data_IF_391696522318
#
_entry.id   IF_391696522318
#
_cell.length_a   1.000
_cell.length_b   1.000
_cell.length_c   1.000
_cell.angle_alpha   90.00
_cell.angle_beta   90.00
_cell.angle_gamma   90.00
#
_symmetry.space_group_name_H-M   'P 1'
#
loop_
_entity.id
_entity.type
_entity.pdbx_description
1 polymer ?
#
# COMPACT_ATOMS: atom_id res chain seq x y z
N UNK A 1 -21.19 24.35 -2.21
CA UNK A 1 -20.39 25.43 -1.55
C UNK A 1 -20.39 24.87 0.02
N UNK A 2 -21.78 24.74 0.63
CA UNK A 2 -21.99 24.04 2.04
C UNK A 2 -20.53 22.98 2.71
N UNK A 3 -19.73 22.28 1.58
CA UNK A 3 -19.26 21.17 1.86
C UNK A 3 -17.56 21.96 1.49
N UNK A 4 -17.77 22.87 1.16
CA UNK A 4 -16.57 23.47 1.08
C UNK A 4 -15.74 23.88 2.21
N UNK A 5 -17.46 24.46 3.15
CA UNK A 5 -17.14 25.15 4.38
C UNK A 5 -17.04 24.71 5.62
N UNK A 6 -17.30 23.81 5.77
CA UNK A 6 -16.78 22.58 6.28
C UNK A 6 -15.84 21.82 6.61
N UNK A 7 -14.92 21.98 5.34
CA UNK A 7 -13.51 21.75 5.35
C UNK A 7 -12.83 22.74 5.82
N UNK A 8 -13.05 24.06 5.60
CA UNK A 8 -12.34 25.36 5.74
C UNK A 8 -11.93 25.75 7.21
N UNK A 9 -12.88 25.14 8.19
CA UNK A 9 -13.30 25.42 9.51
C UNK A 9 -13.63 25.98 10.16
N UNK A 10 -14.28 26.88 9.01
CA UNK A 10 -15.82 28.32 8.87
C UNK A 10 -16.55 27.82 9.20
N UNK A 11 -17.20 28.56 10.88
CA UNK A 11 -18.52 28.62 11.08
C UNK A 11 -19.43 27.19 11.68
N UNK A 12 -19.84 28.15 12.89
CA UNK A 12 -19.63 26.79 14.09
C UNK A 12 -20.93 26.61 14.11
N UNK A 13 -22.29 26.78 13.75
CA UNK A 13 -23.68 26.47 13.89
C UNK A 13 -24.62 26.27 12.42
N UNK A 14 -24.36 27.23 11.69
CA UNK A 14 -25.40 27.21 10.94
C UNK A 14 -25.15 26.26 9.61
N UNK A 15 -23.83 26.12 9.38
CA UNK A 15 -23.06 25.34 8.43
C UNK A 15 -23.76 23.95 8.61
N UNK A 16 -23.36 23.54 10.24
CA UNK A 16 -23.41 22.20 10.33
C UNK A 16 -24.82 21.51 10.31
N UNK A 17 -25.95 23.16 10.84
CA UNK A 17 -27.57 22.66 10.66
C UNK A 17 -27.85 22.42 9.39
N UNK A 18 -27.32 22.79 8.45
CA UNK A 18 -27.63 22.92 7.11
C UNK A 18 -27.08 22.07 6.70
N UNK A 19 -25.94 21.07 6.85
CA UNK A 19 -25.47 19.69 6.49
C UNK A 19 -26.52 18.58 7.07
N UNK A 20 -26.67 18.91 8.34
CA UNK A 20 -27.74 17.99 8.66
C UNK A 20 -29.02 17.69 8.15
N UNK A 21 -29.81 18.74 7.61
CA UNK A 21 -30.88 19.38 6.96
C UNK A 21 -30.82 18.34 5.71
N UNK A 22 -29.79 19.08 5.03
CA UNK A 22 -29.68 18.41 3.62
C UNK A 22 -29.42 16.83 3.62
N UNK A 23 -28.59 16.69 4.39
CA UNK A 23 -28.19 15.35 4.37
C UNK A 23 -28.85 14.52 4.86
N UNK A 24 -29.98 14.64 6.03
CA UNK A 24 -31.68 14.18 5.88
C UNK A 24 -32.29 14.01 4.61
N UNK A 25 -32.49 14.82 4.05
CA UNK A 25 -33.46 14.85 3.12
C UNK A 25 -32.89 13.94 1.82
N UNK A 26 -31.73 14.00 1.87
CA UNK A 26 -30.92 13.54 0.38
C UNK A 26 -30.09 12.10 0.97
N UNK A 27 -30.63 11.36 2.36
CA UNK A 27 -29.46 10.79 2.43
C UNK A 27 -29.82 9.25 1.63
N UNK A 28 -31.26 8.82 1.48
CA UNK A 28 -31.81 7.75 0.08
C UNK A 28 -31.10 7.81 -1.42
N UNK A 29 -30.82 9.11 -1.70
CA UNK A 29 -30.09 8.97 -2.87
C UNK A 29 -28.09 9.41 -2.89
N UNK A 30 -27.71 9.27 -1.75
CA UNK A 30 -26.16 9.34 -1.64
C UNK A 30 -25.90 8.25 -1.71
N UNK A 31 -24.88 7.98 -2.90
CA UNK A 31 -23.82 6.83 -3.17
C UNK A 31 -23.17 6.62 -1.77
N UNK A 32 -22.06 5.73 -1.79
CA UNK A 32 -21.78 5.09 -0.64
C UNK A 32 -20.43 5.99 -0.15
N UNK A 33 -19.61 6.60 -1.08
CA UNK A 33 -18.53 7.64 -1.30
C UNK A 33 -18.99 9.23 -0.41
N UNK A 34 -20.45 9.53 -0.85
CA UNK A 34 -21.38 10.48 -0.56
C UNK A 34 -21.34 10.13 1.23
N UNK A 35 -21.97 9.04 1.46
CA UNK A 35 -21.81 8.50 2.57
C UNK A 35 -20.71 8.78 3.38
N UNK A 36 -19.64 8.40 3.03
CA UNK A 36 -18.13 8.55 3.57
C UNK A 36 -17.85 9.79 3.77
N UNK A 37 -18.19 10.73 3.11
CA UNK A 37 -17.45 12.08 3.06
C UNK A 37 -18.21 13.03 3.94
N UNK A 38 -19.55 12.51 4.23
CA UNK A 38 -20.41 13.12 4.58
C UNK A 38 -20.74 13.09 6.36
N UNK A 39 -20.42 11.32 6.81
CA UNK A 39 -19.79 11.17 7.87
C UNK A 39 -18.70 11.73 8.68
N UNK A 40 -17.81 11.43 8.25
CA UNK A 40 -16.57 12.21 8.35
C UNK A 40 -16.63 13.50 8.48
N UNK A 41 -16.83 14.79 7.49
CA UNK A 41 -17.51 15.61 7.52
C UNK A 41 -18.12 16.34 9.43
N UNK A 42 -19.39 15.38 8.99
CA UNK A 42 -19.92 15.22 10.34
C UNK A 42 -19.45 15.07 11.79
N UNK A 43 -18.63 14.62 11.76
CA UNK A 43 -17.69 14.08 12.62
C UNK A 43 -16.67 14.92 13.22
N UNK A 44 -16.31 15.27 12.11
CA UNK A 44 -15.36 16.73 12.26
C UNK A 44 -16.32 18.33 12.95
N UNK A 45 -17.37 17.78 12.35
CA UNK A 45 -17.94 19.45 12.79
C UNK A 45 -18.72 18.97 14.52
N UNK A 46 -18.74 17.75 14.87
CA UNK A 46 -19.04 17.62 16.00
C UNK A 46 -20.25 17.33 16.08
N UNK A 47 -21.01 17.24 15.01
CA UNK A 47 -22.37 16.54 15.10
C UNK A 47 -22.87 15.35 15.95
N UNK A 48 -24.13 15.58 16.68
CA UNK A 48 -24.65 14.78 17.24
C UNK A 48 -26.40 13.98 16.76
N UNK A 49 -26.20 14.51 15.84
CA UNK A 49 -27.45 14.34 14.82
C UNK A 49 -27.63 12.54 14.41
N UNK A 50 -29.31 12.56 14.60
CA UNK A 50 -30.02 10.95 14.70
C UNK A 50 -29.40 10.15 13.61
N UNK A 51 -29.78 11.05 11.65
CA UNK A 51 -29.39 10.24 10.80
C UNK A 51 -27.43 9.77 10.86
N UNK A 52 -26.79 10.73 11.69
CA UNK A 52 -25.19 9.48 11.70
C UNK A 52 -25.50 8.11 12.12
N UNK A 53 -26.29 7.98 12.52
CA UNK A 53 -26.16 6.36 12.75
C UNK A 53 -26.80 5.62 11.83
N UNK A 54 -27.50 6.23 11.01
CA UNK A 54 -27.94 5.64 9.22
C UNK A 54 -27.19 5.47 8.66
N UNK A 55 -25.89 7.18 8.35
CA UNK A 55 -25.10 6.93 7.66
C UNK A 55 -23.94 5.88 8.00
N UNK A 56 -23.82 5.90 9.24
CA UNK A 56 -22.72 4.40 10.17
C UNK A 56 -23.04 2.82 9.50
N UNK A 57 -24.29 2.76 9.95
CA UNK A 57 -24.57 1.36 9.78
C UNK A 57 -24.94 0.79 8.48
N UNK A 58 -25.15 1.99 7.33
CA UNK A 58 -24.97 2.04 5.93
C UNK A 58 -23.64 2.04 5.66
N UNK A 59 -22.44 2.51 6.14
CA UNK A 59 -21.40 2.14 5.72
C UNK A 59 -20.27 1.28 6.21
N UNK A 60 -21.21 0.70 7.58
CA UNK A 60 -20.91 -0.46 8.13
C UNK A 60 -21.43 -1.78 7.39
N UNK A 61 -22.59 -1.56 6.44
CA UNK A 61 -22.73 -2.42 5.41
C UNK A 61 -21.34 -3.01 4.45
N UNK A 62 -21.28 -1.71 3.66
CA UNK A 62 -20.55 -1.90 2.90
C UNK A 62 -18.94 -1.83 3.40
N UNK A 63 -18.71 -1.69 4.52
CA UNK A 63 -17.29 -2.17 5.02
C UNK A 63 -17.13 -3.75 5.40
N UNK A 64 -18.05 -3.93 5.87
CA UNK A 64 -18.61 -5.55 6.00
C UNK A 64 -18.28 -6.38 4.91
N UNK A 65 -19.29 -5.79 3.95
CA UNK A 65 -19.33 -6.59 2.43
C UNK A 65 -17.82 -6.47 1.76
N UNK A 66 -17.05 -5.60 2.41
CA UNK A 66 -15.45 -5.20 1.55
C UNK A 66 -14.68 -6.52 2.46
N UNK A 67 -14.80 -6.38 3.75
CA UNK A 67 -13.81 -7.39 4.12
C UNK A 67 -13.84 -8.74 3.97
N UNK A 68 -15.39 -8.94 3.90
CA UNK A 68 -15.77 -10.67 3.30
C UNK A 68 -14.68 -10.58 1.91
N UNK A 69 -14.95 -9.82 1.29
CA UNK A 69 -14.33 -10.12 -0.09
C UNK A 69 -12.94 -10.33 -0.26
N UNK A 70 -12.40 -9.33 0.79
CA UNK A 70 -10.71 -9.36 0.77
C UNK A 70 -10.46 -10.62 1.08
N UNK A 71 -11.36 -11.13 2.73
CA UNK A 71 -11.02 -12.13 2.91
C UNK A 71 -10.75 -13.64 2.17
N UNK A 72 -11.92 -13.55 1.38
CA UNK A 72 -12.21 -14.37 0.12
C UNK A 72 -11.46 -14.56 -1.18
N UNK A 73 -10.28 -13.31 -0.70
CA UNK A 73 -9.05 -12.85 -2.28
C UNK A 73 -8.13 -14.42 -1.27
N UNK A 74 -7.95 -15.45 -2.24
CA UNK A 74 -6.96 -16.21 -2.30
C UNK A 74 -5.95 -16.23 -3.41
N UNK A 75 -4.77 -16.68 -3.03
CA UNK A 75 -3.64 -17.13 -4.31
C UNK A 75 -4.41 -18.23 -4.72
N UNK A 76 -4.85 -18.00 -5.62
CA UNK A 76 -5.27 -19.38 -6.99
C UNK A 76 -3.88 -19.77 -7.77
N UNK A 77 -2.93 -20.49 -6.57
CA UNK A 77 -1.57 -20.78 -7.36
C UNK A 77 -2.24 -21.88 -8.14
N UNK A 78 -2.81 -21.73 -9.76
CA UNK A 78 -2.75 -22.73 -11.34
C UNK A 78 -1.40 -23.62 -11.24
N UNK A 79 -2.08 -24.66 -11.20
CA UNK A 79 -0.56 -25.39 -11.44
C UNK A 79 -0.23 -25.70 -12.28
N UNK A 80 0.98 -24.89 -13.09
CA UNK A 80 1.33 -24.61 -14.36
C UNK A 80 1.93 -25.92 -14.51
N UNK A 81 1.24 -27.03 -15.21
CA UNK A 81 1.37 -28.41 -15.46
C UNK A 81 2.83 -27.90 -16.97
N UNK A 82 3.99 -27.32 -16.94
CA UNK A 82 4.45 -27.39 -17.53
C UNK A 82 4.65 -29.33 -18.32
N UNK A 83 3.70 -29.54 -19.51
CA UNK A 83 3.60 -30.42 -20.24
C UNK A 83 5.41 -30.74 -20.59
N UNK A 84 6.27 -31.23 -20.02
CA UNK A 84 7.67 -31.19 -20.72
C UNK A 84 7.37 -31.99 -22.35
N UNK A 85 7.34 -31.17 -22.96
CA UNK A 85 7.65 -31.39 -24.27
C UNK A 85 8.88 -32.69 -24.71
N UNK A 86 8.39 -33.63 -24.57
CA UNK A 86 9.91 -34.86 -24.83
C UNK A 86 10.34 -34.18 -26.55
N UNK A 87 11.39 -33.43 -26.29
CA UNK A 87 12.14 -33.36 -27.90
C UNK A 87 13.00 -34.22 -28.36
N UNK A 88 12.35 -35.11 -29.17
CA UNK A 88 12.83 -36.87 -29.69
C UNK A 88 13.91 -36.05 -30.47
N UNK A 89 15.20 -36.00 -29.80
CA UNK A 89 16.52 -35.89 -30.25
C UNK A 89 17.01 -36.89 -32.06
N UNK A 90 16.11 -36.21 -32.79
CA UNK A 90 16.82 -36.81 -34.13
C UNK A 90 18.47 -37.57 -34.12
N UNK A 91 18.93 -37.97 -34.43
CA UNK A 91 20.22 -38.57 -34.03
C UNK A 91 20.49 -37.72 -36.05
N UNK A 92 21.70 -37.29 -36.23
CA UNK A 92 22.50 -37.47 -37.82
C UNK A 92 23.87 -37.91 -36.87
N UNK A 93 24.18 -38.65 -37.53
CA UNK A 93 25.77 -39.28 -37.65
C UNK A 93 26.70 -38.66 -38.17
N UNK A 94 27.51 -37.87 -37.42
CA UNK A 94 29.16 -37.60 -37.90
C UNK A 94 30.49 -38.47 -37.75
N UNK A 95 30.63 -38.50 -39.05
CA UNK A 95 32.07 -39.01 -39.04
C UNK A 95 33.45 -38.57 -38.00
N UNK A 96 34.25 -39.30 -37.83
CA UNK A 96 35.88 -38.45 -37.01
C UNK A 96 36.59 -37.93 -37.87
N UNK A 97 36.82 -36.11 -37.67
CA UNK A 97 38.19 -35.77 -38.10
C UNK A 97 38.67 -34.86 -37.09
N UNK A 98 40.02 -35.10 -37.25
CA UNK A 98 41.07 -35.09 -36.00
C UNK A 98 41.11 -33.33 -36.23
N UNK A 99 42.15 -32.61 -34.66
CA UNK A 99 42.86 -31.88 -34.24
C UNK A 99 41.71 -30.50 -34.20
N UNK A 100 42.32 -29.87 -32.88
CA UNK A 100 43.35 -29.00 -32.37
C UNK A 100 42.86 -28.15 -30.67
N UNK A 101 43.49 -28.13 -29.89
CA UNK A 101 43.45 -27.49 -29.06
C UNK A 101 43.52 -25.99 -28.85
N UNK A 102 42.72 -24.94 -28.74
CA UNK A 102 42.54 -23.90 -28.74
C UNK A 102 41.75 -23.27 -27.28
N UNK A 103 42.17 -22.87 -26.28
CA UNK A 103 41.54 -22.95 -25.07
C UNK A 103 41.33 -21.65 -24.71
N UNK A 104 39.53 -20.64 -25.51
CA UNK A 104 39.74 -19.69 -24.91
C UNK A 104 38.18 -19.48 -23.65
N UNK A 105 38.73 -19.08 -22.44
CA UNK A 105 37.33 -18.80 -21.72
C UNK A 105 36.36 -17.85 -22.32
N UNK A 106 35.13 -18.49 -22.84
CA UNK A 106 34.56 -17.17 -23.05
C UNK A 106 33.57 -16.75 -21.77
N UNK A 107 33.28 -15.78 -20.93
CA UNK A 107 32.78 -15.38 -19.65
C UNK A 107 31.36 -15.32 -20.33
N UNK A 108 30.43 -16.79 -20.32
CA UNK A 108 28.89 -16.67 -20.79
C UNK A 108 28.07 -15.87 -19.84
N UNK A 109 27.97 -14.65 -19.69
CA UNK A 109 26.81 -14.09 -18.96
C UNK A 109 25.53 -14.79 -18.96
N UNK A 110 25.10 -15.82 -18.94
CA UNK A 110 23.60 -15.94 -18.89
C UNK A 110 22.92 -15.38 -18.34
N UNK A 111 22.26 -14.64 -19.07
CA UNK A 111 21.34 -13.65 -18.59
C UNK A 111 19.74 -14.57 -18.37
N UNK A 112 19.66 -14.53 -17.26
CA UNK A 112 18.36 -15.56 -16.87
C UNK A 112 17.10 -14.51 -17.09
N UNK A 113 16.44 -14.81 -18.21
CA UNK A 113 15.55 -14.38 -18.18
C UNK A 113 14.36 -15.21 -17.25
N UNK A 114 14.15 -14.83 -16.18
CA UNK A 114 13.29 -15.23 -15.21
C UNK A 114 11.86 -14.59 -15.50
N UNK A 115 11.13 -16.24 -15.78
CA UNK A 115 9.78 -15.65 -16.29
C UNK A 115 9.21 -15.35 -15.27
N UNK A 116 8.07 -14.48 -15.63
CA UNK A 116 7.23 -13.93 -14.35
C UNK A 116 6.59 -14.90 -13.85
N UNK A 117 6.28 -14.64 -12.20
CA UNK A 117 6.15 -16.38 -11.78
C UNK A 117 4.49 -15.75 -12.13
N UNK A 118 3.92 -16.51 -13.16
CA UNK A 118 2.64 -16.69 -13.64
C UNK A 118 1.29 -16.57 -13.32
N UNK A 119 0.99 -16.14 -12.33
CA UNK A 119 -0.11 -16.39 -11.16
C UNK A 119 -0.40 -14.94 -10.36
N UNK A 120 -0.07 -14.07 -11.29
CA UNK A 120 -0.49 -12.57 -11.60
C UNK A 120 -2.49 -12.69 -11.16
N UNK A 121 -2.76 -12.78 -9.88
CA UNK A 121 -4.40 -12.67 -9.61
C UNK A 121 -4.31 -11.54 -10.59
N UNK A 122 -5.72 -11.10 -11.16
CA UNK A 122 -6.11 -10.10 -12.00
C UNK A 122 -7.02 -9.31 -11.02
N UNK A 123 -6.28 -8.72 -10.37
CA UNK A 123 -7.10 -7.70 -9.00
C UNK A 123 -8.04 -7.07 -9.28
N UNK A 124 -8.03 -6.30 -10.61
CA UNK A 124 -8.94 -5.59 -11.11
C UNK A 124 -10.34 -6.65 -11.94
N UNK A 125 -10.35 -7.68 -11.87
CA UNK A 125 -11.04 -8.81 -12.11
C UNK A 125 -11.55 -8.90 -11.47
N UNK A 126 -11.04 -9.35 -9.82
CA UNK A 126 -10.96 -9.95 -8.35
C UNK A 126 -13.01 -9.07 -8.05
N UNK A 127 -13.78 -10.42 -7.12
CA UNK A 127 -14.88 -9.69 -6.39
C UNK A 127 -14.78 -8.68 -5.83
N UNK A 128 -13.42 -8.11 -5.20
CA UNK A 128 -13.54 -7.04 -4.41
C UNK A 128 -12.90 -5.89 -5.24
N UNK A 129 -12.18 -5.89 -6.51
CA UNK A 129 -12.40 -4.86 -7.60
C UNK A 129 -13.27 -4.74 -8.13
N UNK A 130 -14.41 -5.54 -8.54
CA UNK A 130 -15.76 -5.42 -8.75
C UNK A 130 -16.47 -4.29 -7.79
N UNK A 131 -16.69 -4.94 -6.46
CA UNK A 131 -17.23 -4.43 -5.18
C UNK A 131 -17.13 -2.90 -5.08
N UNK A 132 -15.65 -2.38 -5.32
CA UNK A 132 -15.03 -1.40 -5.03
C UNK A 132 -15.64 -0.31 -6.51
N UNK A 133 -15.46 -0.97 -7.53
CA UNK A 133 -16.20 -0.17 -8.83
C UNK A 133 -17.68 0.18 -8.28
N UNK A 134 -18.42 -1.15 -8.15
CA UNK A 134 -19.85 -0.82 -7.83
C UNK A 134 -20.47 0.23 -6.74
N UNK A 135 -19.26 0.07 -5.49
CA UNK A 135 -19.60 0.52 -4.29
C UNK A 135 -19.25 2.26 -5.02
N UNK A 136 -18.60 2.50 -5.70
CA UNK A 136 -18.24 3.75 -6.05
C UNK A 136 -16.98 4.74 -4.69
N UNK A 137 -16.49 3.96 -4.34
CA UNK A 137 -15.53 4.71 -2.94
C UNK A 137 -14.17 4.82 -3.13
N UNK A 138 -13.79 5.55 -3.15
CA UNK A 138 -12.23 5.89 -3.00
C UNK A 138 -11.39 5.04 -1.66
N UNK A 139 -12.28 6.34 -0.33
CA UNK A 139 -11.12 5.89 0.78
C UNK A 139 -12.89 5.95 1.72
N UNK A 140 -12.35 4.84 2.71
CA UNK A 140 -13.30 4.78 4.04
C UNK A 140 -12.79 5.57 4.90
N UNK A 141 -11.42 6.43 5.11
CA UNK A 141 -11.77 7.30 6.37
C UNK A 141 -10.74 6.45 7.41
N UNK A 142 -10.26 6.85 8.52
CA UNK A 142 -9.70 6.19 9.51
C UNK A 142 -10.54 5.16 10.22
N UNK A 143 -11.46 5.59 10.93
CA UNK A 143 -12.33 4.39 11.45
C UNK A 143 -12.68 3.25 10.91
N UNK A 144 -13.33 3.77 9.62
CA UNK A 144 -13.61 2.43 8.85
C UNK A 144 -12.56 1.40 7.70
N UNK A 145 -11.60 2.31 7.43
CA UNK A 145 -10.20 1.67 6.88
C UNK A 145 -9.70 0.88 7.90
N UNK A 146 -9.92 1.43 9.01
CA UNK A 146 -9.49 0.57 10.02
C UNK A 146 -9.82 -0.65 10.44
N UNK A 147 -10.88 -1.24 10.73
CA UNK A 147 -11.99 -2.04 10.76
C UNK A 147 -11.93 -3.06 9.74
N UNK A 148 -11.56 -2.69 7.95
CA UNK A 148 -11.14 -3.26 7.29
C UNK A 148 -9.65 -3.98 7.62
N UNK A 149 -9.27 -3.32 7.77
CA UNK A 149 -7.17 -3.41 8.45
C UNK A 149 -7.09 -4.65 9.54
N UNK A 150 -8.38 -4.62 10.29
CA UNK A 150 -8.47 -5.46 11.43
C UNK A 150 -8.85 -7.24 10.72
N UNK A 151 -10.07 -6.41 10.06
CA UNK A 151 -10.56 -7.94 9.47
C UNK A 151 -9.90 -8.77 8.86
N UNK A 152 -8.38 -8.31 8.02
CA UNK A 152 -7.34 -8.75 7.42
C UNK A 152 -6.53 -9.45 8.03
N UNK A 153 -6.71 -8.86 9.28
CA UNK A 153 -5.48 -9.50 10.17
C UNK A 153 -4.45 -8.40 10.79
N UNK A 154 -4.12 -7.30 9.77
CA UNK A 154 -2.87 -6.12 10.15
C UNK A 154 -3.39 -5.77 11.20
N UNK A 155 -2.62 -5.71 12.34
CA UNK A 155 -2.10 -5.63 13.43
C UNK A 155 -1.94 -3.85 13.49
N UNK A 156 -1.98 -3.07 14.83
CA UNK A 156 -1.76 -1.91 15.48
C UNK A 156 -0.44 -1.76 15.43
N UNK A 157 0.22 -0.54 14.57
CA UNK A 157 1.96 -0.93 15.21
C UNK A 157 2.15 0.42 16.79
N UNK A 158 2.75 -0.04 17.77
CA UNK A 158 2.82 1.18 18.30
C UNK A 158 3.34 2.42 18.03
N UNK A 159 2.38 3.36 19.26
CA UNK A 159 2.60 4.58 18.92
C UNK A 159 3.87 5.31 19.08
N UNK A 160 5.43 4.52 19.32
CA UNK A 160 6.29 5.25 19.69
C UNK A 160 7.01 4.88 18.40
N UNK A 161 6.58 3.52 17.22
CA UNK A 161 6.90 3.39 15.91
C UNK A 161 6.38 4.57 15.01
N UNK A 162 5.06 5.04 15.60
CA UNK A 162 4.66 6.48 14.80
C UNK A 162 5.06 7.87 15.04
N UNK A 163 5.58 7.89 16.41
CA UNK A 163 6.78 8.81 16.48
C UNK A 163 8.07 8.74 15.85
N UNK A 164 8.87 7.64 16.22
CA UNK A 164 9.58 7.73 14.86
C UNK A 164 9.56 8.10 13.26
N UNK A 165 8.64 7.56 12.56
CA UNK A 165 8.05 7.86 11.78
C UNK A 165 7.97 9.17 11.17
N UNK A 166 7.25 9.81 12.33
CA UNK A 166 6.97 11.18 11.97
C UNK A 166 7.85 12.10 12.36
N UNK A 167 8.92 11.63 12.94
CA UNK A 167 10.31 12.41 13.23
C UNK A 167 11.68 11.99 11.84
N UNK A 168 11.06 10.81 11.12
CA UNK A 168 11.62 10.62 9.84
C UNK A 168 11.42 11.47 8.90
N UNK A 169 9.98 11.71 8.89
CA UNK A 169 9.45 12.28 8.15
C UNK A 169 9.87 13.74 7.95
N UNK A 170 9.82 14.22 9.00
CA UNK A 170 9.94 15.98 9.38
C UNK A 170 11.56 15.93 8.72
N UNK A 171 12.59 14.84 9.56
CA UNK A 171 14.06 14.95 8.95
C UNK A 171 14.48 14.82 7.35
N UNK A 172 13.26 14.16 6.56
CA UNK A 172 13.83 14.27 5.48
C UNK A 172 13.35 15.52 4.81
N UNK A 173 12.24 16.40 4.84
CA UNK A 173 11.37 17.77 4.57
C UNK A 173 11.84 18.67 4.65
N UNK A 174 12.57 18.82 6.03
CA UNK A 174 13.59 20.18 6.56
C UNK A 174 14.83 20.14 6.13
N UNK A 175 15.49 18.45 5.44
CA UNK A 175 16.90 18.81 4.77
C UNK A 175 16.78 19.30 3.25
N UNK A 176 15.80 19.70 2.41
CA UNK A 176 15.66 20.88 1.55
C UNK A 176 15.99 19.89 -0.02
N UNK A 177 15.29 18.98 -0.17
CA UNK A 177 15.09 18.80 -1.59
C UNK A 177 13.68 19.32 -2.08
N UNK A 178 13.21 20.18 -1.68
CA UNK A 178 12.03 21.02 -2.01
C UNK A 178 11.83 21.25 -3.29
N UNK A 179 11.40 20.55 -4.53
CA UNK A 179 11.60 21.40 -6.03
C UNK A 179 10.93 22.56 -5.95
N UNK A 180 11.48 23.97 -6.47
CA UNK A 180 10.72 25.01 -6.16
C UNK A 180 9.24 24.81 -7.18
N UNK A 181 8.19 24.47 -6.03
CA UNK A 181 6.90 24.82 -7.28
C UNK A 181 6.54 26.33 -7.21
N UNK A 182 5.84 26.77 -7.92
CA UNK A 182 5.44 28.23 -8.25
C UNK A 182 4.78 29.33 -7.15
N UNK A 183 4.27 28.81 -6.33
CA UNK A 183 3.69 29.16 -5.29
C UNK A 183 4.13 29.18 -3.86
N UNK A 184 5.24 29.81 -3.16
CA UNK A 184 5.52 29.14 -1.89
C UNK A 184 4.88 30.51 -0.67
N UNK A 185 4.24 29.60 -0.35
CA UNK A 185 3.05 29.68 0.49
C UNK A 185 2.72 28.92 1.61
N UNK A 186 2.85 27.75 2.73
CA UNK A 186 2.55 26.81 3.14
C UNK A 186 3.19 25.69 2.85
N UNK A 187 3.76 24.61 3.47
CA UNK A 187 3.09 23.00 3.79
C UNK A 187 2.39 22.65 2.84
N UNK A 188 2.11 22.44 1.38
CA UNK A 188 0.75 21.77 1.20
C UNK A 188 0.72 20.85 1.92
N UNK A 189 -0.84 20.37 2.04
CA UNK A 189 -1.26 18.95 2.50
C UNK A 189 -1.76 18.26 1.95
N UNK A 190 -1.53 18.47 0.83
CA UNK A 190 -1.30 16.94 -0.51
C UNK A 190 -0.43 16.09 -0.30
N UNK A 191 0.96 16.93 0.84
CA UNK A 191 1.47 15.53 0.93
C UNK A 191 1.61 14.16 1.53
N UNK A 192 1.51 12.87 0.84
CA UNK A 192 0.72 11.80 1.29
C UNK A 192 2.27 11.16 1.87
N UNK A 193 2.56 10.74 2.92
CA UNK A 193 3.83 9.68 3.03
C UNK A 193 3.49 8.45 3.80
N UNK A 194 4.31 7.78 3.08
CA UNK A 194 4.31 6.22 3.63
C UNK A 194 5.40 6.06 4.71
N UNK A 195 5.87 5.42 5.38
CA UNK A 195 7.11 4.76 6.24
C UNK A 195 6.73 3.20 6.63
N UNK A 196 8.02 2.76 6.42
CA UNK A 196 8.32 1.26 6.73
C UNK A 196 9.24 0.92 7.74
N UNK A 197 9.15 -0.08 8.62
CA UNK A 197 10.26 -0.47 9.39
C UNK A 197 10.24 -2.18 9.07
N UNK A 198 11.09 -2.72 8.34
CA UNK A 198 10.74 -4.12 8.36
C UNK A 198 12.07 -5.10 9.22
N UNK A 199 11.28 -6.00 9.68
CA UNK A 199 12.47 -6.80 10.44
C UNK A 199 12.52 -8.33 10.16
N UNK A 200 12.95 -9.20 9.29
CA UNK A 200 12.17 -10.19 8.80
C UNK A 200 13.91 -11.58 8.86
N UNK A 201 13.34 -12.62 9.00
CA UNK A 201 14.43 -13.79 8.74
C UNK A 201 13.80 -14.83 7.05
N UNK A 202 14.72 -14.80 6.74
CA UNK A 202 14.66 -15.21 5.24
C UNK A 202 14.85 -17.09 5.63
N UNK A 203 14.10 -17.74 5.37
CA UNK A 203 14.85 -19.37 5.85
C UNK A 203 15.21 -19.69 4.56
N UNK A 204 16.41 -19.87 4.72
CA UNK A 204 17.47 -20.73 3.83
C UNK A 204 16.98 -21.88 3.53
N UNK A 205 16.68 -22.35 2.35
CA UNK A 205 16.68 -23.48 1.51
C UNK A 205 17.74 -24.32 2.51
N UNK A 206 17.16 -25.94 3.19
CA UNK A 206 18.32 -26.42 3.60
C UNK A 206 18.70 -27.03 2.61
N UNK A 207 19.80 -26.33 2.35
CA UNK A 207 21.49 -26.69 1.73
C UNK A 207 21.97 -27.51 2.72
N UNK A 208 22.35 -29.09 2.87
CA UNK A 208 22.87 -29.63 3.74
C UNK A 208 24.13 -28.90 4.45
N UNK A 209 24.18 -27.91 5.60
CA UNK A 209 24.77 -27.80 6.45
C UNK A 209 25.05 -26.39 6.45
N UNK A 210 24.63 -25.39 5.86
CA UNK A 210 24.70 -24.06 6.00
C UNK A 210 23.90 -23.21 7.09
N UNK A 211 24.34 -22.26 7.63
CA UNK A 211 23.78 -21.85 8.74
C UNK A 211 22.45 -20.69 9.05
N UNK A 212 21.83 -20.46 10.01
CA UNK A 212 20.48 -20.32 10.12
C UNK A 212 20.29 -18.74 8.93
N UNK A 213 19.03 -18.86 8.57
CA UNK A 213 18.40 -17.91 7.57
C UNK A 213 18.88 -16.35 7.51
N UNK A 214 18.81 -16.14 6.58
CA UNK A 214 19.53 -14.65 6.28
C UNK A 214 18.65 -13.43 6.76
N UNK A 215 19.08 -12.89 8.13
CA UNK A 215 18.66 -11.78 8.37
C UNK A 215 18.62 -10.29 7.85
N UNK A 216 17.20 -9.31 7.50
CA UNK A 216 16.93 -8.63 6.79
C UNK A 216 16.30 -7.70 7.91
N UNK A 217 16.67 -6.62 8.12
CA UNK A 217 15.97 -5.12 8.31
C UNK A 217 16.55 -3.91 7.79
N UNK A 218 15.19 -3.34 7.79
CA UNK A 218 15.90 -1.79 6.91
C UNK A 218 14.60 -0.70 7.09
N UNK A 219 14.34 0.19 6.34
CA UNK A 219 13.67 1.51 6.59
C UNK A 219 13.07 1.80 4.98
N UNK A 220 11.93 1.84 4.93
CA UNK A 220 11.85 2.93 3.57
C UNK A 220 10.54 3.95 3.70
N UNK A 221 10.63 4.71 2.66
CA UNK A 221 10.29 6.09 3.03
C UNK A 221 9.54 6.48 1.69
N UNK A 222 8.20 6.86 1.32
CA UNK A 222 7.73 7.11 0.02
C UNK A 222 6.79 8.34 0.36
N UNK A 223 6.54 9.14 -0.71
CA UNK A 223 5.81 10.57 -1.04
C UNK A 223 4.97 10.20 -2.32
N UNK A 224 4.01 10.26 -2.09
CA UNK A 224 2.66 9.95 -3.06
C UNK A 224 3.26 10.93 -3.92
N UNK A 225 2.85 10.56 -5.35
CA UNK A 225 2.87 11.01 -6.68
C UNK A 225 4.25 11.52 -7.11
N UNK A 226 5.62 11.23 -6.05
CA UNK A 226 6.59 11.56 -6.57
C UNK A 226 7.53 10.00 -7.28
N UNK A 227 8.37 9.87 -8.49
CA UNK A 227 9.00 9.28 -8.65
C UNK A 227 10.25 9.29 -7.98
N UNK A 228 11.06 8.80 -7.06
CA UNK A 228 11.62 8.82 -6.49
C UNK A 228 13.32 8.92 -7.64
N UNK A 229 13.77 10.33 -7.33
CA UNK A 229 14.86 10.00 -8.21
C UNK A 229 16.22 9.28 -7.85
N UNK A 230 16.46 9.21 -6.69
CA UNK A 230 17.68 8.32 -5.74
C UNK A 230 17.02 6.66 -5.50
N UNK A 231 16.19 6.59 -5.37
CA UNK A 231 15.83 5.15 -4.94
C UNK A 231 15.13 4.03 -5.97
N UNK A 232 14.64 4.85 -7.40
CA UNK A 232 13.98 3.95 -8.62
C UNK A 232 15.25 3.72 -9.29
N UNK A 233 16.98 4.09 -9.16
CA UNK A 233 17.74 3.68 -9.77
C UNK A 233 17.93 1.78 -9.41
N UNK A 234 17.59 1.15 -8.48
CA UNK A 234 17.95 -0.19 -8.28
C UNK A 234 16.44 -0.54 -8.66
N UNK A 235 15.81 -0.14 -8.49
CA UNK A 235 13.92 -0.85 -9.52
C UNK A 235 14.32 -0.59 -11.47
N UNK A 236 14.18 0.35 -11.75
CA UNK A 236 14.56 0.49 -13.09
C UNK A 236 15.75 -0.83 -13.73
N UNK A 237 16.42 -0.96 -13.46
CA UNK A 237 17.41 -1.89 -13.99
C UNK A 237 17.23 -3.13 -13.78
N UNK A 238 16.16 -3.90 -13.38
CA UNK A 238 15.92 -5.01 -13.22
C UNK A 238 14.21 -5.47 -13.76
N UNK A 239 14.20 -4.90 -15.01
CA UNK A 239 13.07 -5.50 -16.18
C UNK A 239 11.54 -5.43 -15.01
N UNK A 240 11.10 -4.67 -14.15
CA UNK A 240 10.60 -4.88 -12.60
C UNK A 240 9.40 -5.42 -13.09
N UNK A 241 9.28 -6.89 -12.62
CA UNK A 241 7.74 -7.56 -11.97
C UNK A 241 7.20 -6.59 -10.47
N UNK A 242 6.19 -5.70 -11.19
CA UNK A 242 5.07 -5.40 -10.40
C UNK A 242 4.87 -6.45 -9.17
N UNK A 243 5.42 -7.07 -8.15
CA UNK A 243 5.04 -8.03 -7.52
C UNK A 243 2.83 -7.48 -6.98
N UNK A 244 2.31 -6.29 -6.69
CA UNK A 244 1.52 -6.04 -6.53
C UNK A 244 0.76 -5.15 -7.42
N UNK A 245 -0.45 -5.01 -8.17
CA UNK A 245 -1.29 -4.60 -8.88
C UNK A 245 -2.11 -3.69 -8.27
N UNK A 246 -1.98 -2.01 -8.72
CA UNK A 246 -3.06 -1.49 -8.48
C UNK A 246 -4.16 -1.48 -9.11
N UNK A 247 -5.05 -1.24 -7.62
CA UNK A 247 -6.76 -1.27 -8.03
C UNK A 247 -7.07 0.20 -8.94
N UNK A 248 -7.57 -0.08 -9.91
CA UNK A 248 -8.43 1.88 -10.84
C UNK A 248 -9.58 1.73 -9.57
N UNK A 249 -9.44 3.11 -9.05
CA UNK A 249 -10.20 3.29 -8.44
C UNK A 249 -11.91 4.29 -9.54
N UNK A 250 -12.96 3.84 -9.24
CA UNK A 250 -13.94 4.45 -10.07
C UNK A 250 -14.29 5.53 -10.69
N UNK A 251 -13.90 6.71 -9.45
CA UNK A 251 -14.03 8.17 -9.98
C UNK A 251 -12.30 8.81 -10.19
N UNK A 252 -11.42 7.96 -9.88
CA UNK A 252 -9.91 8.65 -10.09
C UNK A 252 -9.60 8.03 -11.05
N UNK A 253 -9.76 7.63 -12.31
CA UNK A 253 -9.14 6.95 -13.82
C UNK A 253 -7.95 7.64 -14.12
N UNK A 254 -7.81 8.72 -13.84
CA UNK A 254 -6.99 9.88 -14.24
C UNK A 254 -5.61 9.80 -13.11
N UNK A 255 -6.25 9.16 -11.87
CA UNK A 255 -4.82 9.14 -11.03
C UNK A 255 -4.19 7.61 -10.73
N UNK A 256 -3.37 7.63 -10.96
CA UNK A 256 -2.46 6.46 -11.14
C UNK A 256 -1.96 6.05 -9.66
N UNK A 257 -2.73 5.16 -9.36
CA UNK A 257 -2.25 4.54 -7.66
C UNK A 257 -1.67 4.05 -7.54
N UNK A 258 -0.55 3.50 -8.68
CA UNK A 258 0.53 2.98 -8.54
C UNK A 258 1.60 3.94 -7.55
N UNK A 259 1.29 5.27 -7.47
CA UNK A 259 2.01 6.29 -7.04
C UNK A 259 1.39 6.60 -5.78
N UNK A 260 0.67 6.14 -4.90
CA UNK A 260 0.46 6.12 -3.68
C UNK A 260 1.69 5.51 -2.80
N UNK A 261 1.41 6.73 -1.96
CA UNK A 261 3.00 6.47 -1.29
C UNK A 261 3.21 4.55 -0.45
N UNK A 262 1.90 4.12 0.45
CA UNK A 262 2.04 2.73 0.70
C UNK A 262 1.77 2.13 -0.29
N UNK A 263 1.10 1.77 -1.44
CA UNK A 263 1.53 0.97 -3.01
C UNK A 263 3.07 1.20 -3.29
N UNK A 264 3.83 2.38 -3.36
CA UNK A 264 5.08 2.25 -3.45
C UNK A 264 5.90 1.79 -2.74
N UNK A 265 5.49 1.49 -1.16
CA UNK A 265 6.70 1.42 -0.58
C UNK A 265 6.22 0.13 -0.06
N UNK A 266 5.10 -0.65 -0.19
CA UNK A 266 5.12 -2.15 -0.22
C UNK A 266 5.34 -2.59 -1.15
N UNK A 267 5.38 -2.38 -2.71
CA UNK A 267 6.04 -2.67 -3.96
C UNK A 267 7.51 -2.79 -4.03
N UNK A 268 8.49 -1.57 -2.88
CA UNK A 268 9.64 -2.07 -2.83
C UNK A 268 10.28 -2.83 -1.55
N UNK A 269 9.11 -2.62 -0.75
CA UNK A 269 9.82 -3.99 -0.15
C UNK A 269 9.27 -5.48 -0.10
N UNK A 270 7.88 -6.02 -1.24
CA UNK A 270 8.25 -7.08 -1.86
C UNK A 270 9.70 -7.16 -2.94
N UNK A 271 9.98 -6.13 -3.10
CA UNK A 271 11.37 -6.41 -4.25
C UNK A 271 12.50 -6.92 -3.27
N UNK A 272 12.64 -6.35 -2.03
CA UNK A 272 14.00 -6.22 -0.89
C UNK A 272 13.21 -7.76 -0.69
N UNK A 273 11.95 -8.23 -0.24
CA UNK A 273 12.12 -10.05 0.21
C UNK A 273 11.93 -10.93 -0.88
N UNK A 274 11.90 -10.74 -2.20
CA UNK A 274 11.43 -11.54 -2.97
C UNK A 274 12.72 -11.90 -4.10
N UNK A 275 13.70 -10.94 -3.91
CA UNK A 275 14.89 -11.85 -5.29
C UNK A 275 15.51 -12.64 -3.68
N UNK A 276 15.45 -12.88 -2.82
CA UNK A 276 15.75 -13.95 -2.07
C UNK A 276 15.11 -15.15 -2.28
N UNK A 277 13.93 -15.06 -2.61
CA UNK A 277 13.28 -15.99 -2.71
C UNK A 277 13.08 -16.66 -4.22
N UNK A 278 14.60 -16.57 -4.40
CA UNK A 278 14.43 -17.19 -6.26
C UNK A 278 14.70 -18.85 -6.65
N UNK A 279 14.14 -19.52 -5.19
CA UNK A 279 13.48 -21.20 -5.92
C UNK A 279 12.05 -21.18 -6.05
N UNK A 280 10.96 -21.88 -6.78
CA UNK A 280 9.96 -21.76 -7.49
C UNK A 280 9.77 -22.63 -6.02
N UNK A 281 8.87 -22.18 -5.02
CA UNK A 281 8.55 -22.68 -3.60
C UNK A 281 8.52 -21.17 -2.93
N UNK A 282 6.73 -21.27 -1.91
CA UNK A 282 6.87 -20.60 -0.93
C UNK A 282 8.17 -20.38 -0.03
N UNK A 283 9.10 -19.47 -0.22
CA UNK A 283 9.76 -19.43 0.95
C UNK A 283 9.38 -18.68 1.99
N UNK A 284 9.76 -19.29 3.17
CA UNK A 284 9.26 -18.71 4.14
C UNK A 284 9.99 -17.71 5.10
N UNK A 285 9.33 -16.51 4.88
CA UNK A 285 9.81 -15.21 4.86
C UNK A 285 8.86 -14.47 6.33
N UNK A 286 10.02 -14.98 7.54
CA UNK A 286 9.02 -15.28 8.64
C UNK A 286 9.59 -13.07 9.57
N UNK A 287 8.71 -12.66 9.72
CA UNK A 287 9.31 -11.35 10.35
C UNK A 287 7.80 -10.63 10.53
N UNK A 288 8.33 -9.35 10.83
CA UNK A 288 7.49 -7.71 10.85
C UNK A 288 7.31 -7.09 10.69
N UNK A 289 6.65 -6.59 9.98
CA UNK A 289 6.35 -5.09 9.03
C UNK A 289 5.55 -3.76 10.04
N UNK A 290 6.03 -2.90 10.25
CA UNK A 290 5.48 -1.48 10.57
C UNK A 290 5.20 -0.56 9.42
N UNK A 291 3.96 -0.64 9.15
CA UNK A 291 3.48 0.62 8.28
C UNK A 291 3.01 1.70 8.87
N UNK A 292 3.83 3.06 8.61
CA UNK A 292 2.83 5.00 8.95
C UNK A 292 2.48 5.04 7.82
N UNK A 293 1.20 5.82 8.18
CA UNK A 293 0.73 6.54 6.74
C UNK A 293 0.38 7.73 7.16
N UNK A 294 0.49 8.91 6.58
CA UNK A 294 0.06 10.17 7.07
C UNK A 294 -1.68 10.38 7.05
N UNK A 295 -2.31 9.65 6.26
CA UNK A 295 -3.44 9.50 5.89
C UNK A 295 -4.10 8.13 5.82
N UNK A 296 -5.18 8.00 6.27
CA UNK A 296 -5.74 6.76 6.21
C UNK A 296 -5.69 5.94 4.23
N UNK A 297 -5.10 4.90 4.14
CA UNK A 297 -5.30 4.25 3.14
C UNK A 297 -6.36 3.84 1.95
N UNK A 298 -5.80 4.68 0.62
CA UNK A 298 -7.19 4.23 -0.23
C UNK A 298 -7.95 2.82 0.07
N UNK A 299 -8.92 2.77 -0.89
CA UNK A 299 -9.08 0.97 -1.38
C UNK A 299 -8.15 0.44 -2.30
N UNK A 300 -7.41 0.77 -2.94
CA UNK A 300 -6.22 0.35 -3.65
C UNK A 300 -5.38 0.27 -2.73
N UNK A 301 -4.93 0.91 -2.23
CA UNK A 301 -3.88 0.42 -1.13
C UNK A 301 -4.05 -0.56 0.20
N UNK A 302 -5.35 -0.57 0.48
CA UNK A 302 -5.88 -1.99 0.99
C UNK A 302 -5.69 -3.16 0.69
N UNK A 303 -5.62 -3.12 -0.93
CA UNK A 303 -6.14 -4.08 -1.86
C UNK A 303 -4.09 -4.83 -1.97
N UNK A 304 -3.49 -3.43 -2.08
CA UNK A 304 -2.20 -3.78 -2.12
C UNK A 304 -1.76 -4.31 -0.59
N UNK A 305 -2.34 -4.18 0.39
CA UNK A 305 -1.82 -4.36 1.66
C UNK A 305 -2.37 -6.00 1.97
N UNK A 306 -3.57 -6.11 1.16
CA UNK A 306 -3.45 -7.82 1.16
C UNK A 306 -3.23 -8.34 0.35
N UNK A 307 -2.62 -7.87 -0.61
CA UNK A 307 -1.79 -8.62 -2.14
C UNK A 307 -0.31 -9.28 -1.10
N UNK A 308 0.41 -7.89 0.11
CA UNK A 308 1.57 -8.03 0.43
C UNK A 308 1.11 -9.38 1.59
N UNK A 309 0.18 -9.43 1.75
CA UNK A 309 0.05 -10.58 3.32
C UNK A 309 0.19 -12.08 2.17
N UNK A 310 -0.78 -11.83 1.32
CA UNK A 310 -0.81 -13.15 0.42
C UNK A 310 0.68 -13.62 -0.31
N UNK A 311 1.33 -12.74 -0.63
CA UNK A 311 2.69 -13.25 -0.69
C UNK A 311 3.54 -13.08 0.27
N UNK A 312 3.90 -12.82 1.46
CA UNK A 312 4.23 -13.15 2.37
C UNK A 312 3.43 -13.59 4.00
N UNK A 313 2.47 -14.87 3.75
CA UNK A 313 1.91 -15.56 4.91
C UNK A 313 2.56 -15.18 6.72
N UNK A 314 3.61 -15.00 6.48
CA UNK A 314 4.53 -15.25 7.66
C UNK A 314 4.92 -14.07 8.27
N UNK A 315 4.62 -12.97 7.45
CA UNK A 315 5.05 -11.49 7.78
C UNK A 315 4.21 -11.05 8.41
N UNK A 316 4.30 -11.23 9.69
CA UNK A 316 3.16 -10.10 10.68
C UNK A 316 3.24 -8.43 10.43
N UNK A 317 1.95 -7.96 9.48
CA UNK A 317 1.78 -6.58 9.21
C UNK A 317 1.20 -5.79 10.40
N UNK A 318 1.65 -4.73 10.44
CA UNK A 318 0.85 -3.60 11.75
C UNK A 318 0.87 -2.53 11.01
N UNK A 319 0.04 -1.34 11.22
CA UNK A 319 -0.39 -0.26 11.12
C UNK A 319 -0.28 0.94 11.79
N UNK A 320 -0.14 1.89 11.48
CA UNK A 320 -0.06 3.62 12.58
C UNK A 320 -0.45 4.37 11.37
N UNK A 321 -1.67 5.12 11.35
CA UNK A 321 -1.94 6.16 10.81
C UNK A 321 -1.46 7.28 11.80
N UNK A 322 -1.32 8.32 10.72
CA UNK A 322 -1.18 9.77 11.58
C UNK A 322 -2.07 10.53 13.04
N UNK A 323 -3.43 10.07 12.82
CA UNK A 323 -4.30 9.94 13.79
C UNK A 323 -4.09 9.27 14.90
N UNK A 324 -3.55 8.28 14.85
CA UNK A 324 -3.12 7.34 16.20
C UNK A 324 -1.99 8.10 16.84
N UNK A 325 -1.30 8.51 16.83
CA UNK A 325 -0.30 9.28 17.20
C UNK A 325 -0.40 10.21 17.88
N UNK A 326 -0.06 10.30 19.47
CA UNK A 326 -0.25 10.70 20.14
C UNK A 326 0.55 11.82 20.67
N UNK A 327 0.59 13.09 19.51
CA UNK A 327 1.42 14.53 19.32
C UNK A 327 1.67 15.07 20.49
N UNK A 328 1.36 14.74 21.54
CA UNK A 328 1.75 15.75 22.94
C UNK A 328 3.01 15.00 23.49
N UNK A 329 3.04 13.97 23.11
CA UNK A 329 4.76 13.18 23.46
C UNK A 329 6.09 14.13 22.76
N UNK A 330 5.63 14.43 21.30
CA UNK A 330 6.59 15.18 20.70
C UNK A 330 6.88 16.89 21.09
N UNK A 331 7.55 16.74 22.32
CA UNK A 331 7.76 18.24 23.20
C UNK A 331 7.17 19.52 22.97
N UNK A 332 6.69 20.11 23.29
CA UNK A 332 6.17 22.10 22.72
C UNK A 332 7.14 22.15 22.62
N UNK A 333 8.74 22.23 22.57
CA UNK A 333 9.78 23.28 22.21
C UNK A 333 10.18 22.78 20.49
N UNK A 334 9.48 21.52 19.88
CA UNK A 334 9.44 21.67 18.37
C UNK A 334 7.76 22.16 17.56
N UNK A 335 7.73 23.58 17.57
CA UNK A 335 6.54 23.97 16.56
C UNK A 335 6.23 22.47 15.95
N UNK A 336 4.78 22.19 16.57
CA UNK A 336 4.00 20.84 15.57
C UNK A 336 3.09 21.50 14.96
N UNK A 337 3.16 23.20 14.96
CA UNK A 337 1.98 23.52 14.13
C UNK A 337 2.33 23.79 12.28
N UNK A 338 3.26 23.14 12.09
CA UNK A 338 3.50 22.62 10.18
C UNK A 338 2.93 21.54 10.41
N UNK A 339 2.81 20.17 10.67
CA UNK A 339 2.23 19.18 10.27
C UNK A 339 0.37 18.80 11.10
N UNK A 340 0.71 19.28 12.16
CA UNK A 340 -1.09 19.43 12.45
C UNK A 340 -2.02 20.20 12.51
N UNK A 341 -1.34 21.90 12.55
CA UNK A 341 -2.24 23.27 11.84
C UNK A 341 -3.11 22.84 10.67
N UNK A 342 -2.47 21.82 9.36
CA UNK A 342 -3.17 21.32 8.62
C UNK A 342 -3.98 20.38 8.58
N UNK A 343 -3.80 19.39 9.31
CA UNK A 343 -4.64 18.56 9.48
C UNK A 343 -5.97 18.65 9.92
N UNK A 344 -6.31 19.89 11.07
CA UNK A 344 -7.06 20.18 11.68
C UNK A 344 -7.81 20.74 10.70
N UNK A 345 -7.83 21.43 9.55
CA UNK A 345 -8.10 21.66 8.23
C UNK A 345 -8.79 21.04 7.11
N UNK A 346 -8.77 19.40 7.94
CA UNK A 346 -9.30 18.44 6.70
C UNK A 346 -10.39 17.57 7.31
#
# INVERSE_FOLDING_TARGET
>A
MTWSSALLGAVKDAATATVESEGECKLEGLGTQNCADLLWACGRLGSSASHLKRLEDRLQSAVDRLAGLLLDITMTTTPTTTTAATATATAIPTTPTTTTLATTATATTATATASSPSGCLEWASSPYGRAVRELQLVNLRSMASRRLLDAVGVGRASGDFGLRAVARIRSCTERGEQPPGPLGAGVDTTEVFAYVEYDAVLAAAPAAGEDFGSHVDGQLLWESGTQGGRQQAHFMTAGAFTWLEPLRLPNSGHVDRSRCAEFQALSELCAVLAPRAQQPGPQEVVGVVSLFTTISPCLSCLGAIRQFQLFFPEVALELCELEDVDMSRIGAGDTVSSLTGNIENL
#
